data_IF_770595568013
#
_entry.id   IF_770595568013
#
_cell.length_a   1.000
_cell.length_b   1.000
_cell.length_c   1.000
_cell.angle_alpha   90.00
_cell.angle_beta   90.00
_cell.angle_gamma   90.00
#
_symmetry.space_group_name_H-M   'P 1'
#
loop_
_entity.id
_entity.type
_entity.pdbx_description
1 polymer ?
#
# COMPACT_ATOMS: atom_id res chain seq x y z
N UNK A 1 33.95 17.43 15.74
CA UNK A 1 33.93 18.43 14.86
C UNK A 1 32.14 17.63 14.91
N UNK A 2 31.68 19.29 14.41
CA UNK A 2 30.11 19.46 14.25
C UNK A 2 29.76 18.56 13.57
N UNK A 3 28.08 18.11 13.92
CA UNK A 3 26.73 17.91 13.21
C UNK A 3 26.54 18.39 11.68
N UNK A 4 27.44 18.11 10.55
CA UNK A 4 26.92 18.91 9.77
C UNK A 4 25.30 18.72 9.48
N UNK A 5 25.02 20.02 8.90
CA UNK A 5 23.52 20.03 8.63
C UNK A 5 23.56 19.00 7.33
N UNK A 6 22.04 18.52 7.28
CA UNK A 6 21.68 17.57 6.46
C UNK A 6 20.99 18.64 5.46
N UNK A 7 21.64 18.29 4.02
CA UNK A 7 21.30 19.51 3.31
C UNK A 7 19.63 19.62 2.65
N UNK A 8 19.44 20.92 2.99
CA UNK A 8 17.46 20.79 2.37
C UNK A 8 17.83 20.83 0.89
N UNK A 9 18.58 19.87 0.44
CA UNK A 9 17.96 19.09 -1.06
C UNK A 9 16.62 18.96 -1.85
N UNK A 10 15.29 19.97 -1.33
CA UNK A 10 15.41 20.97 -2.55
C UNK A 10 16.45 21.55 -3.15
N UNK A 11 16.61 21.47 -4.13
CA UNK A 11 17.96 21.87 -5.25
C UNK A 11 16.61 23.14 -5.89
N UNK A 12 17.20 24.42 -5.39
CA UNK A 12 16.34 25.95 -5.64
C UNK A 12 15.59 25.01 -7.33
N UNK A 13 14.48 24.67 -6.92
CA UNK A 13 13.59 24.40 -7.97
C UNK A 13 13.80 25.06 -9.53
N UNK A 14 14.75 24.46 -10.16
CA UNK A 14 14.35 24.59 -11.99
C UNK A 14 13.07 24.72 -11.74
N UNK A 15 12.65 26.06 -12.61
CA UNK A 15 10.89 26.05 -13.26
C UNK A 15 10.61 25.06 -13.98
N UNK A 16 9.45 24.63 -13.64
CA UNK A 16 8.84 23.77 -13.99
C UNK A 16 8.67 23.76 -15.54
N UNK A 17 8.97 22.22 -16.00
CA UNK A 17 8.99 22.76 -17.40
C UNK A 17 7.68 22.14 -17.96
N UNK A 18 6.62 22.82 -18.42
CA UNK A 18 5.39 22.36 -19.23
C UNK A 18 5.98 21.67 -20.73
N UNK A 19 5.03 20.51 -20.71
CA UNK A 19 4.94 19.69 -21.55
C UNK A 19 3.56 19.32 -22.08
N UNK A 20 3.13 19.42 -23.49
CA UNK A 20 1.98 18.38 -24.03
C UNK A 20 1.87 17.66 -24.57
N UNK A 21 1.09 16.43 -23.75
CA UNK A 21 0.88 15.40 -24.64
C UNK A 21 0.19 15.37 -25.63
N UNK A 22 0.72 14.28 -27.00
CA UNK A 22 -0.81 13.75 -27.88
C UNK A 22 -1.56 13.16 -27.05
N UNK A 23 -2.63 13.83 -27.68
CA UNK A 23 -4.24 13.02 -27.03
C UNK A 23 -4.89 12.23 -28.56
N UNK A 24 -4.94 11.02 -28.03
CA UNK A 24 -4.93 9.56 -28.99
C UNK A 24 -6.33 9.54 -29.07
N UNK A 25 -6.78 8.35 -30.16
CA UNK A 25 -8.33 8.52 -30.11
C UNK A 25 -9.11 8.01 -29.21
N UNK A 26 -8.05 7.01 -28.38
CA UNK A 26 -8.90 5.90 -27.12
C UNK A 26 -9.10 6.42 -25.94
N UNK A 27 -8.57 8.23 -25.75
CA UNK A 27 -8.75 9.09 -24.63
C UNK A 27 -7.36 9.04 -23.76
N UNK A 28 -6.29 8.25 -24.09
CA UNK A 28 -5.27 7.94 -23.83
C UNK A 28 -4.48 9.13 -24.47
N UNK A 29 -3.69 9.74 -23.28
CA UNK A 29 -2.67 10.78 -23.89
C UNK A 29 -1.09 10.41 -23.87
N UNK A 30 -0.27 10.74 -24.89
CA UNK A 30 0.93 9.85 -24.64
C UNK A 30 2.09 11.35 -25.21
N UNK A 31 3.12 11.18 -24.29
CA UNK A 31 4.36 11.72 -24.31
C UNK A 31 5.44 10.95 -24.75
N UNK A 32 6.69 11.26 -25.80
CA UNK A 32 7.46 10.78 -25.91
C UNK A 32 8.80 11.38 -25.10
N UNK A 33 9.63 10.73 -24.30
CA UNK A 33 10.40 11.24 -23.44
C UNK A 33 11.92 11.23 -23.59
N UNK A 34 12.46 12.15 -23.69
CA UNK A 34 14.00 11.64 -24.20
C UNK A 34 14.54 11.51 -22.94
N UNK A 35 15.56 10.35 -22.92
CA UNK A 35 16.33 9.11 -22.06
C UNK A 35 16.70 10.55 -20.81
N UNK A 36 17.17 11.45 -21.09
CA UNK A 36 17.76 12.85 -20.01
C UNK A 36 17.17 12.91 -18.94
N UNK A 37 15.67 13.07 -19.28
CA UNK A 37 14.58 13.05 -18.31
C UNK A 37 14.21 12.04 -16.97
N UNK A 38 15.10 10.91 -17.05
CA UNK A 38 15.17 9.72 -15.89
C UNK A 38 15.66 10.60 -15.27
N UNK A 39 15.00 10.07 -13.86
CA UNK A 39 15.25 10.53 -12.74
C UNK A 39 14.48 11.90 -12.07
N UNK A 40 13.86 12.38 -13.24
CA UNK A 40 13.26 14.26 -12.41
C UNK A 40 11.73 13.72 -11.99
N UNK A 41 11.62 14.16 -11.25
CA UNK A 41 10.22 14.53 -10.59
C UNK A 41 9.22 15.31 -11.77
N UNK A 42 7.68 14.36 -11.66
CA UNK A 42 6.54 15.12 -12.73
C UNK A 42 5.29 14.86 -11.87
N UNK A 43 4.15 15.66 -12.66
CA UNK A 43 3.35 15.54 -12.33
C UNK A 43 2.22 16.03 -13.66
N UNK A 44 0.96 15.04 -13.46
CA UNK A 44 0.07 15.20 -14.41
C UNK A 44 -0.69 16.70 -13.80
N UNK A 45 -0.68 17.90 -14.80
CA UNK A 45 -1.85 18.96 -14.89
C UNK A 45 -2.72 18.68 -16.01
N UNK A 46 -4.18 18.47 -15.23
CA UNK A 46 -5.30 17.94 -16.07
C UNK A 46 -6.10 18.81 -15.61
N UNK A 47 -6.94 19.61 -17.15
CA UNK A 47 -7.98 20.56 -17.06
C UNK A 47 -9.13 19.88 -17.58
N UNK A 48 -9.59 19.51 -16.62
CA UNK A 48 -11.08 18.60 -16.95
C UNK A 48 -12.26 18.79 -16.12
N UNK A 49 -13.88 18.45 -16.50
CA UNK A 49 -15.03 18.73 -16.03
C UNK A 49 -14.99 18.45 -14.63
N UNK A 50 -14.89 19.11 -13.30
CA UNK A 50 -15.29 18.14 -12.18
C UNK A 50 -16.66 18.29 -11.70
N UNK A 51 -16.95 16.96 -11.32
CA UNK A 51 -18.64 16.88 -11.08
C UNK A 51 -18.75 17.30 -9.53
N UNK A 52 -17.91 17.43 -8.62
CA UNK A 52 -18.65 18.25 -7.56
C UNK A 52 -18.36 19.68 -7.33
N UNK A 53 -17.61 20.65 -8.29
CA UNK A 53 -17.59 21.93 -8.67
C UNK A 53 -18.38 22.26 -9.37
N UNK A 54 -18.87 21.42 -10.68
CA UNK A 54 -19.52 21.68 -11.90
C UNK A 54 -19.27 22.79 -12.69
N UNK A 55 -17.45 22.75 -12.81
CA UNK A 55 -16.60 23.54 -13.59
C UNK A 55 -15.32 22.78 -13.94
N UNK A 56 -14.95 23.84 -15.12
CA UNK A 56 -13.90 22.81 -15.74
C UNK A 56 -13.01 23.70 -14.69
N UNK A 57 -11.95 22.41 -13.79
CA UNK A 57 -10.80 22.20 -12.92
C UNK A 57 -9.21 22.53 -13.58
N UNK A 58 -8.44 22.94 -13.21
CA UNK A 58 -7.15 22.44 -13.48
C UNK A 58 -6.42 21.93 -12.13
N UNK A 59 -6.20 20.83 -12.28
CA UNK A 59 -5.64 19.85 -11.09
C UNK A 59 -4.23 19.23 -11.58
N UNK A 60 -3.44 19.07 -10.36
CA UNK A 60 -2.47 18.84 -10.46
C UNK A 60 -2.22 17.65 -9.23
N UNK A 61 -1.84 16.25 -9.80
CA UNK A 61 -1.85 14.85 -9.24
C UNK A 61 -0.66 14.07 -9.97
N UNK A 62 0.13 13.16 -9.05
CA UNK A 62 0.93 12.06 -9.49
C UNK A 62 0.45 11.58 -10.64
N UNK A 63 1.39 10.47 -11.24
CA UNK A 63 0.44 9.38 -12.01
C UNK A 63 0.18 8.45 -11.04
N UNK A 64 -1.53 7.80 -11.23
CA UNK A 64 -1.81 6.83 -10.86
C UNK A 64 -0.49 5.38 -10.87
N UNK A 65 -0.11 5.35 -11.87
CA UNK A 65 0.80 4.03 -12.22
C UNK A 65 2.35 4.43 -11.33
N UNK A 66 2.46 5.34 -11.04
CA UNK A 66 3.97 5.61 -10.21
C UNK A 66 4.80 4.39 -9.27
N UNK A 67 5.98 4.77 -9.74
CA UNK A 67 6.82 3.43 -9.03
C UNK A 67 7.52 3.70 -7.90
N UNK A 68 7.63 5.25 -7.78
CA UNK A 68 8.18 5.83 -6.50
C UNK A 68 7.80 7.28 -6.83
N UNK A 69 8.09 8.22 -5.75
CA UNK A 69 7.33 9.44 -5.71
C UNK A 69 8.46 10.29 -4.49
N UNK A 70 8.34 11.25 -4.75
CA UNK A 70 9.10 12.51 -3.68
C UNK A 70 8.19 11.82 -2.36
N UNK A 71 8.77 13.22 -1.24
CA UNK A 71 7.95 12.23 -0.17
C UNK A 71 6.33 13.25 -0.10
N UNK A 72 6.01 12.45 0.42
CA UNK A 72 4.07 12.82 1.48
C UNK A 72 3.59 12.83 -0.48
N UNK A 73 3.99 11.82 -1.52
CA UNK A 73 3.08 11.84 -2.77
C UNK A 73 3.51 12.75 -4.01
N UNK A 74 3.98 14.26 -3.32
CA UNK A 74 3.73 15.34 -4.10
C UNK A 74 4.29 14.91 -5.70
N UNK A 75 5.17 14.50 -5.91
CA UNK A 75 5.28 14.14 -7.76
C UNK A 75 5.87 12.96 -7.20
N UNK A 76 5.76 11.99 -8.85
CA UNK A 76 5.86 10.55 -9.49
C UNK A 76 7.62 11.04 -9.94
N UNK A 77 8.43 9.89 -9.74
CA UNK A 77 9.34 9.88 -10.16
C UNK A 77 9.88 9.08 -11.42
N UNK A 78 10.16 9.94 -12.54
CA UNK A 78 10.22 9.32 -13.79
C UNK A 78 11.63 8.11 -13.91
N UNK A 79 11.49 7.09 -13.52
CA UNK A 79 12.03 6.15 -13.26
C UNK A 79 12.15 4.90 -13.89
N UNK A 80 12.86 3.55 -14.09
CA UNK A 80 12.54 2.34 -14.39
C UNK A 80 12.80 1.62 -12.97
N UNK A 81 12.42 0.89 -12.42
CA UNK A 81 12.98 -0.12 -11.49
C UNK A 81 13.93 -0.85 -11.80
N UNK A 82 15.21 -1.06 -11.18
CA UNK A 82 16.20 -1.88 -11.56
C UNK A 82 15.62 -3.34 -11.09
N UNK A 83 15.97 -4.24 -12.32
CA UNK A 83 15.63 -5.64 -12.18
C UNK A 83 15.80 -6.20 -10.37
N UNK A 84 14.81 -6.94 -10.27
CA UNK A 84 14.83 -7.87 -8.86
C UNK A 84 16.73 -8.55 -9.20
N UNK A 85 17.31 -8.34 -7.83
CA UNK A 85 18.70 -9.13 -8.16
C UNK A 85 18.64 -10.72 -7.15
N UNK A 86 18.30 -11.43 -8.24
CA UNK A 86 18.05 -12.47 -7.98
C UNK A 86 19.35 -13.47 -7.28
N UNK A 87 20.65 -13.13 -8.33
CA UNK A 87 21.58 -13.41 -7.16
C UNK A 87 21.91 -13.30 -5.91
N UNK A 88 22.07 -11.33 -5.60
CA UNK A 88 21.98 -11.22 -4.20
C UNK A 88 20.60 -10.98 -3.36
N UNK A 89 19.69 -11.95 -3.32
CA UNK A 89 18.75 -11.93 -3.23
C UNK A 89 18.73 -13.35 -2.24
N UNK A 90 17.79 -13.81 -1.50
CA UNK A 90 17.94 -14.97 -0.63
C UNK A 90 16.45 -15.91 -1.32
N UNK A 91 16.16 -16.94 -1.33
CA UNK A 91 15.62 -17.73 -2.34
C UNK A 91 14.04 -17.47 -1.73
N UNK A 92 13.17 -18.04 -1.77
CA UNK A 92 11.54 -17.42 -1.79
C UNK A 92 11.75 -19.07 -1.38
N UNK A 93 11.11 -18.93 0.18
CA UNK A 93 10.63 -19.86 1.27
C UNK A 93 10.18 -20.60 0.11
N UNK A 94 10.39 -22.35 0.59
CA UNK A 94 9.53 -23.50 0.14
C UNK A 94 8.00 -23.65 0.27
N UNK A 95 7.50 -23.99 -0.23
CA UNK A 95 5.59 -23.60 0.16
C UNK A 95 5.41 -24.34 -0.88
N UNK A 96 4.61 -25.60 -0.16
CA UNK A 96 4.10 -26.70 -0.93
C UNK A 96 2.72 -27.12 -1.72
N UNK A 97 1.68 -26.18 -0.37
CA UNK A 97 0.49 -26.42 -0.75
C UNK A 97 -0.54 -25.01 -0.27
N UNK A 98 -1.14 -24.06 -0.47
CA UNK A 98 -1.85 -23.03 0.31
C UNK A 98 -2.35 -23.26 1.37
N UNK A 99 -2.87 -24.61 1.54
CA UNK A 99 -3.41 -25.31 3.34
C UNK A 99 -2.37 -25.40 4.15
N UNK A 100 -0.87 -25.31 4.14
CA UNK A 100 0.11 -25.15 4.84
C UNK A 100 0.32 -23.98 5.43
N UNK A 101 -0.48 -22.99 5.15
CA UNK A 101 -0.42 -21.30 5.40
C UNK A 101 -0.58 -21.37 6.89
N UNK A 102 0.45 -20.91 7.48
CA UNK A 102 0.64 -20.46 8.82
C UNK A 102 0.77 -18.52 8.86
N UNK A 103 -0.01 -17.95 9.16
CA UNK A 103 0.03 -16.44 8.92
C UNK A 103 0.21 -15.72 10.23
N UNK A 104 1.13 -14.86 10.04
CA UNK A 104 1.66 -13.90 11.09
C UNK A 104 1.36 -12.08 10.84
N UNK A 105 0.25 -11.51 11.08
CA UNK A 105 0.21 -10.17 10.98
C UNK A 105 0.24 -9.29 11.67
N UNK A 106 1.65 -8.57 10.77
CA UNK A 106 2.77 -7.61 11.44
C UNK A 106 2.39 -6.49 11.08
N UNK A 107 2.42 -5.05 12.18
CA UNK A 107 2.99 -4.12 11.19
C UNK A 107 4.97 -4.00 11.30
N UNK A 108 4.83 -2.80 10.59
CA UNK A 108 6.41 -2.48 9.90
C UNK A 108 6.82 -2.05 11.47
N UNK A 109 5.96 -0.50 12.01
CA UNK A 109 6.18 0.28 12.97
C UNK A 109 6.45 -0.51 14.58
N UNK A 110 5.66 -1.20 14.23
CA UNK A 110 5.34 -1.97 15.59
C UNK A 110 6.74 -3.44 15.70
N UNK A 111 6.79 -3.94 14.56
CA UNK A 111 8.27 -4.93 14.81
C UNK A 111 9.44 -4.18 15.81
N UNK A 112 9.55 -2.97 15.37
CA UNK A 112 10.82 -2.66 15.86
C UNK A 112 10.47 -1.18 16.48
N UNK A 113 9.37 -0.32 16.49
CA UNK A 113 10.01 1.20 17.01
C UNK A 113 10.43 1.37 18.66
N UNK A 114 10.07 0.09 19.19
CA UNK A 114 10.60 0.02 20.84
C UNK A 114 11.77 -0.75 21.01
N UNK A 115 12.05 -2.07 19.86
CA UNK A 115 13.19 -2.58 19.94
C UNK A 115 14.75 -1.99 20.15
N UNK A 116 15.27 -1.74 21.77
CA UNK A 116 16.75 -1.36 21.82
C UNK A 116 17.48 -1.94 20.90
N UNK A 117 17.35 -3.60 20.82
CA UNK A 117 18.34 -3.89 19.76
C UNK A 117 18.61 -3.60 18.15
N UNK A 118 17.48 -2.88 17.71
CA UNK A 118 17.86 -2.79 16.67
C UNK A 118 18.54 -0.78 16.53
N UNK A 119 19.11 -0.91 15.73
CA UNK A 119 19.85 0.67 15.41
C UNK A 119 19.01 1.72 15.25
N UNK A 120 18.68 2.74 15.81
CA UNK A 120 17.95 3.81 16.13
C UNK A 120 17.80 4.03 14.48
N UNK A 121 18.13 4.26 13.91
CA UNK A 121 17.90 4.73 12.69
C UNK A 121 17.08 3.75 11.83
N UNK A 122 17.16 2.68 12.44
CA UNK A 122 16.18 1.80 11.69
C UNK A 122 15.31 1.34 12.33
N UNK A 123 14.76 1.87 13.42
CA UNK A 123 13.45 1.32 14.45
C UNK A 123 12.23 2.02 13.42
N UNK A 124 11.13 1.08 13.55
CA UNK A 124 10.00 1.28 12.65
C UNK A 124 10.13 1.63 11.26
N UNK A 125 11.02 1.35 10.41
CA UNK A 125 11.10 1.09 9.12
C UNK A 125 11.64 -0.35 8.98
N UNK A 126 11.70 -0.22 7.02
CA UNK A 126 12.00 -1.13 6.47
C UNK A 126 13.58 -2.46 6.59
N UNK A 127 14.31 -1.24 7.56
CA UNK A 127 15.54 -1.71 7.76
C UNK A 127 15.64 -2.63 8.86
N UNK A 128 14.55 -2.59 9.64
CA UNK A 128 14.93 -3.18 11.04
C UNK A 128 14.57 -5.13 10.32
N UNK A 129 14.09 -5.29 9.49
CA UNK A 129 13.71 -6.66 9.28
C UNK A 129 14.91 -7.06 8.50
N UNK A 130 15.79 -6.51 8.12
CA UNK A 130 17.45 -7.49 7.91
C UNK A 130 18.25 -7.19 9.20
N UNK A 131 17.95 -6.47 9.84
CA UNK A 131 19.25 -6.48 11.25
C UNK A 131 19.12 -8.02 11.90
N UNK A 132 19.54 -8.61 11.48
CA UNK A 132 20.23 -10.10 12.45
C UNK A 132 20.20 -10.15 13.80
N UNK A 133 19.93 -10.50 14.60
CA UNK A 133 20.40 -10.55 16.19
C UNK A 133 19.74 -9.99 17.00
N UNK A 134 18.44 -9.14 16.99
CA UNK A 134 17.49 -8.46 17.26
C UNK A 134 16.52 -8.92 17.75
N UNK A 135 15.68 -8.26 18.91
CA UNK A 135 14.42 -8.92 19.84
C UNK A 135 13.85 -9.75 18.51
N UNK A 136 13.24 -8.69 17.84
CA UNK A 136 12.31 -8.72 16.52
C UNK A 136 12.77 -10.28 15.67
N UNK A 137 14.02 -10.22 14.99
CA UNK A 137 15.04 -11.04 14.19
C UNK A 137 14.84 -12.46 14.96
N UNK A 138 15.51 -12.84 16.28
CA UNK A 138 15.08 -13.70 16.85
C UNK A 138 13.80 -14.29 16.96
N UNK A 139 12.69 -13.83 17.66
CA UNK A 139 11.50 -13.97 17.41
C UNK A 139 11.07 -14.46 15.98
N UNK A 140 10.56 -13.65 15.32
CA UNK A 140 9.81 -14.48 13.98
C UNK A 140 10.97 -15.57 13.60
N UNK A 141 12.32 -15.43 13.65
CA UNK A 141 12.99 -16.78 13.07
C UNK A 141 12.67 -18.29 14.21
N UNK A 142 12.61 -17.69 15.74
CA UNK A 142 11.59 -18.85 16.63
C UNK A 142 10.18 -19.38 16.05
N UNK A 143 9.62 -18.30 15.62
CA UNK A 143 8.00 -19.08 14.86
C UNK A 143 8.42 -19.42 13.42
N UNK A 144 9.48 -19.35 13.03
CA UNK A 144 9.62 -19.71 11.11
C UNK A 144 9.77 -21.14 11.87
N UNK A 145 11.00 -21.57 12.76
CA UNK A 145 11.06 -22.59 12.89
C UNK A 145 9.83 -23.63 13.57
N UNK A 146 8.86 -22.78 14.18
CA UNK A 146 7.75 -23.46 14.54
C UNK A 146 6.65 -24.37 13.65
N UNK A 147 6.98 -23.63 12.73
CA UNK A 147 6.07 -24.22 11.39
C UNK A 147 5.34 -22.57 11.12
N UNK A 148 5.49 -21.29 11.58
CA UNK A 148 5.32 -20.26 10.84
C UNK A 148 5.84 -20.07 9.30
N UNK A 149 4.67 -19.79 8.05
CA UNK A 149 5.21 -19.48 7.01
C UNK A 149 4.99 -18.09 6.44
N UNK A 150 4.17 -17.64 6.78
CA UNK A 150 3.87 -15.87 6.09
C UNK A 150 3.77 -15.23 7.02
N UNK A 151 4.26 -13.90 7.02
CA UNK A 151 3.96 -12.34 7.66
C UNK A 151 3.16 -11.86 6.23
N UNK A 152 2.04 -11.82 7.07
CA UNK A 152 1.16 -10.62 6.39
C UNK A 152 1.41 -9.12 7.00
N UNK A 153 2.27 -8.54 6.15
CA UNK A 153 2.57 -7.07 6.69
C UNK A 153 0.84 -6.26 6.23
N UNK A 154 0.92 -5.62 7.39
CA UNK A 154 0.00 -4.16 7.11
C UNK A 154 0.11 -3.38 6.17
N UNK A 155 -0.67 -2.40 5.33
CA UNK A 155 -0.39 -1.44 4.25
C UNK A 155 1.16 -1.28 4.37
N UNK A 156 2.04 -1.20 3.45
CA UNK A 156 3.29 -0.57 2.82
C UNK A 156 3.27 0.06 2.03
N UNK A 157 2.02 -0.12 1.06
CA UNK A 157 2.08 0.93 0.13
C UNK A 157 1.85 2.42 0.41
N UNK A 158 2.14 3.67 0.02
CA UNK A 158 1.88 5.19 -0.38
C UNK A 158 0.49 5.26 -0.01
N UNK A 159 0.65 5.97 1.10
CA UNK A 159 -0.47 6.33 2.37
C UNK A 159 -0.52 7.69 2.64
N UNK A 160 -1.66 8.36 2.72
CA UNK A 160 -1.53 9.76 3.21
C UNK A 160 -1.35 10.19 5.07
N UNK A 161 -1.30 9.23 6.05
CA UNK A 161 -2.36 9.34 7.15
C UNK A 161 -0.73 9.67 8.40
N UNK A 162 0.45 9.98 7.60
CA UNK A 162 1.76 9.99 8.27
C UNK A 162 2.65 11.02 7.19
N UNK A 163 3.21 12.28 8.05
CA UNK A 163 3.90 12.64 7.70
C UNK A 163 5.02 11.77 7.00
N UNK A 164 5.47 11.92 6.24
CA UNK A 164 6.63 10.87 5.33
C UNK A 164 7.70 12.03 5.98
N UNK A 165 8.32 12.60 6.24
CA UNK A 165 9.32 13.56 6.84
C UNK A 165 9.99 13.38 8.22
N UNK A 166 10.50 12.75 8.75
CA UNK A 166 10.88 13.00 10.29
C UNK A 166 10.39 14.24 11.09
N UNK A 167 10.63 14.97 10.14
CA UNK A 167 11.05 16.69 10.85
C UNK A 167 9.56 16.84 11.03
N UNK A 168 8.58 16.59 10.22
CA UNK A 168 7.05 16.91 10.26
C UNK A 168 6.38 16.06 11.20
N UNK A 169 7.14 15.21 11.89
CA UNK A 169 6.71 14.54 12.66
C UNK A 169 6.46 14.85 13.98
N UNK A 170 5.53 14.22 15.04
CA UNK A 170 5.42 14.56 16.74
C UNK A 170 5.77 13.47 17.01
N UNK A 171 6.10 13.54 18.53
CA UNK A 171 5.75 12.74 19.55
C UNK A 171 5.16 12.75 20.80
N UNK A 172 4.20 11.84 21.30
CA UNK A 172 3.44 12.61 22.23
C UNK A 172 4.44 12.62 23.53
N UNK A 173 3.98 13.52 24.61
CA UNK A 173 4.71 14.14 25.38
C UNK A 173 3.64 13.30 26.72
N UNK A 174 4.15 11.76 27.23
CA UNK A 174 3.30 11.26 28.04
C UNK A 174 3.58 12.06 29.58
N UNK A 175 2.69 11.72 30.70
CA UNK A 175 2.44 11.95 31.55
C UNK A 175 3.27 11.02 32.39
N UNK A 176 4.24 11.56 33.77
CA UNK A 176 5.16 11.33 34.31
C UNK A 176 4.48 10.37 35.57
N UNK A 177 3.13 11.28 35.95
CA UNK A 177 2.50 10.23 37.41
C UNK A 177 0.72 9.84 36.78
N UNK A 178 0.48 9.45 35.98
CA UNK A 178 -0.83 9.10 35.67
C UNK A 178 -0.89 7.71 36.27
N UNK A 179 -1.81 7.15 36.79
CA UNK A 179 -2.24 5.98 37.28
C UNK A 179 -2.39 5.51 35.62
N UNK A 180 -2.70 3.90 35.90
CA UNK A 180 -3.00 3.09 34.37
C UNK A 180 -4.74 3.54 33.99
N UNK A 181 -5.46 3.80 34.54
CA UNK A 181 -6.67 4.15 34.21
C UNK A 181 -6.61 5.73 33.96
N UNK A 182 -6.23 6.54 33.75
CA UNK A 182 -5.73 7.87 33.47
C UNK A 182 -6.43 8.27 32.17
N UNK A 183 -6.64 9.01 31.93
CA UNK A 183 -7.20 10.17 30.55
C UNK A 183 -5.58 10.33 30.17
N UNK A 184 -5.04 11.10 30.60
CA UNK A 184 -3.60 11.68 30.30
C UNK A 184 -3.04 10.95 29.63
N UNK A 185 -2.94 9.62 29.09
CA UNK A 185 -2.22 8.52 28.01
C UNK A 185 -2.87 9.33 26.96
N UNK A 186 -4.30 8.74 27.10
CA UNK A 186 -4.74 8.76 25.98
C UNK A 186 -4.83 10.23 25.10
N UNK A 187 -4.90 11.25 26.08
CA UNK A 187 -4.93 13.18 25.55
C UNK A 187 -3.89 12.95 24.74
N UNK A 188 -2.53 12.63 25.63
CA UNK A 188 -0.89 13.03 25.07
C UNK A 188 -0.98 12.38 23.98
N UNK A 189 -1.22 11.20 23.49
CA UNK A 189 -1.22 10.73 22.11
C UNK A 189 -2.32 11.01 21.51
N UNK A 190 -3.39 11.66 21.50
CA UNK A 190 -4.65 12.08 20.66
C UNK A 190 -3.87 13.53 20.34
N UNK A 191 -2.98 14.33 21.05
CA UNK A 191 -2.85 15.78 20.83
C UNK A 191 -2.11 16.05 19.74
N UNK A 192 -1.08 14.51 19.22
CA UNK A 192 -0.27 14.36 18.17
C UNK A 192 -0.93 13.47 17.37
N UNK A 193 -1.80 12.50 17.26
CA UNK A 193 -2.02 11.60 16.40
C UNK A 193 -2.12 11.98 14.80
N UNK A 194 -2.65 12.79 14.64
CA UNK A 194 -2.66 13.29 13.06
C UNK A 194 -1.35 13.39 12.76
N UNK A 195 -0.03 13.27 13.54
CA UNK A 195 1.51 14.12 13.46
C UNK A 195 2.64 13.38 13.74
N UNK A 196 1.96 12.61 14.09
CA UNK A 196 3.22 11.51 14.70
C UNK A 196 3.58 10.35 13.76
N UNK A 197 4.32 9.16 13.90
CA UNK A 197 5.25 8.08 13.31
C UNK A 197 4.35 7.36 13.16
N UNK A 198 2.72 7.08 13.35
CA UNK A 198 1.64 5.84 14.02
C UNK A 198 0.39 5.92 13.06
N UNK A 199 0.35 5.61 12.21
CA UNK A 199 -1.07 4.88 11.63
C UNK A 199 -0.92 3.35 11.24
N UNK A 200 -1.78 2.85 11.02
CA UNK A 200 -2.02 1.40 10.37
C UNK A 200 -1.96 1.37 8.73
N UNK A 201 -2.56 2.67 8.08
CA UNK A 201 -1.93 3.41 6.99
C UNK A 201 -3.52 2.37 5.64
N UNK A 202 -4.36 2.45 6.33
CA UNK A 202 -5.47 1.72 5.17
C UNK A 202 -5.97 3.32 4.85
N UNK A 203 -5.09 4.38 4.39
CA UNK A 203 -5.47 5.46 3.81
C UNK A 203 -4.33 5.80 2.56
N UNK A 204 -4.96 4.81 1.13
CA UNK A 204 -4.36 4.73 0.08
C UNK A 204 -4.44 6.03 -0.91
N UNK A 205 -3.04 6.53 -1.34
CA UNK A 205 -3.16 7.42 -1.92
C UNK A 205 -2.32 6.84 -3.55
N UNK A 206 -1.33 6.34 -3.20
CA UNK A 206 -0.47 5.77 -4.65
C UNK A 206 -0.39 4.24 -4.50
N UNK A 207 -1.16 3.41 -5.06
CA UNK A 207 -1.28 1.65 -4.38
C UNK A 207 0.16 1.12 -5.19
N UNK A 208 0.78 1.61 -6.16
CA UNK A 208 1.93 1.08 -6.57
C UNK A 208 3.76 1.15 -5.77
N UNK A 209 3.24 2.30 -5.25
CA UNK A 209 4.79 2.91 -4.53
C UNK A 209 4.26 2.15 -2.85
N UNK A 210 5.94 1.90 -2.72
CA UNK A 210 6.08 1.80 -1.12
C UNK A 210 5.80 3.08 -0.14
N UNK A 211 5.50 3.06 0.76
CA UNK A 211 5.27 4.09 2.26
C UNK A 211 6.61 4.69 2.27
N UNK A 212 6.70 5.18 2.07
CA UNK A 212 8.46 6.63 2.70
C UNK A 212 8.42 7.01 3.83
N UNK A 213 7.47 7.03 4.45
CA UNK A 213 7.50 6.89 6.14
C UNK A 213 8.50 5.50 7.03
N UNK A 214 8.40 4.63 6.05
CA UNK A 214 9.11 3.50 6.68
C UNK A 214 10.29 3.01 6.24
N UNK A 215 10.89 4.11 5.41
CA UNK A 215 12.06 4.12 4.74
C UNK A 215 13.24 5.28 5.06
N UNK A 216 14.50 4.88 5.15
CA UNK A 216 15.67 5.83 5.72
C UNK A 216 15.67 7.13 5.01
N UNK A 217 15.14 7.37 3.81
CA UNK A 217 15.02 8.29 2.43
C UNK A 217 13.55 8.42 1.85
N UNK A 218 12.50 9.55 2.13
CA UNK A 218 11.01 9.04 1.53
C UNK A 218 11.19 9.60 0.27
N UNK A 219 12.37 10.52 -0.23
CA UNK A 219 12.76 10.94 -1.55
C UNK A 219 12.94 9.72 -2.83
N UNK A 220 12.72 9.32 -3.75
CA UNK A 220 12.85 8.54 -4.63
C UNK A 220 13.19 7.75 -4.65
N UNK A 221 14.18 6.45 -4.38
CA UNK A 221 14.67 5.27 -4.65
C UNK A 221 15.04 4.39 -3.66
N UNK A 222 15.39 5.26 -2.28
CA UNK A 222 15.53 4.51 -1.43
C UNK A 222 14.24 3.22 -0.81
N UNK A 223 13.45 3.96 -0.46
CA UNK A 223 11.79 2.95 -0.23
C UNK A 223 11.76 1.92 -1.30
N UNK A 224 11.78 1.75 -2.09
CA UNK A 224 11.95 0.72 -3.26
C UNK A 224 12.75 0.40 -2.65
N UNK A 225 14.56 0.03 -2.66
CA UNK A 225 15.26 -0.47 -2.32
C UNK A 225 15.11 -1.38 -0.56
N UNK A 226 14.78 -0.36 0.07
CA UNK A 226 14.82 -1.09 1.32
C UNK A 226 13.73 -1.78 1.93
N UNK A 227 12.32 -1.56 1.04
CA UNK A 227 11.47 -2.25 0.81
C UNK A 227 11.74 -3.94 0.35
N UNK A 228 12.46 -4.05 -0.63
CA UNK A 228 13.29 -5.05 -1.40
C UNK A 228 14.30 -6.00 -0.57
N UNK A 229 14.47 -5.11 0.28
CA UNK A 229 15.43 -5.44 1.33
C UNK A 229 14.75 -6.19 2.71
N UNK A 230 13.88 -5.45 2.87
CA UNK A 230 12.88 -5.88 4.19
C UNK A 230 12.21 -7.32 3.52
N UNK A 231 12.20 -7.73 2.36
CA UNK A 231 11.22 -8.74 1.53
C UNK A 231 12.45 -10.06 1.84
N UNK A 232 13.45 -9.25 1.07
CA UNK A 232 14.92 -10.31 0.97
C UNK A 232 15.31 -10.75 2.65
N UNK A 233 14.71 -9.87 4.02
CA UNK A 233 15.26 -9.87 5.15
C UNK A 233 14.59 -11.32 6.02
N UNK A 234 13.20 -11.10 5.89
CA UNK A 234 12.20 -11.79 5.71
C UNK A 234 11.70 -13.54 5.04
N UNK A 235 12.72 -13.69 3.53
CA UNK A 235 12.46 -14.64 3.78
C UNK A 235 13.93 -15.41 3.66
N UNK A 236 14.93 -14.52 3.92
CA UNK A 236 16.25 -15.01 4.84
C UNK A 236 15.98 -15.82 6.20
N UNK A 237 14.43 -15.26 6.71
CA UNK A 237 14.34 -16.12 8.13
C UNK A 237 13.22 -17.46 7.81
N UNK A 238 13.20 -17.72 6.26
CA UNK A 238 12.21 -18.94 6.25
C UNK A 238 10.78 -18.33 5.75
N UNK A 239 10.52 -17.14 5.98
CA UNK A 239 9.24 -16.60 5.98
C UNK A 239 8.44 -15.80 4.62
N UNK A 240 7.75 -16.18 4.07
CA UNK A 240 6.84 -15.29 3.00
C UNK A 240 6.52 -14.09 3.00
N UNK A 241 5.94 -13.38 2.35
CA UNK A 241 5.44 -12.10 2.60
C UNK A 241 4.39 -11.88 2.22
N UNK A 242 3.20 -11.81 3.02
CA UNK A 242 1.53 -11.13 2.09
C UNK A 242 1.98 -9.70 2.25
N UNK A 243 1.36 -9.05 1.23
CA UNK A 243 0.74 -7.54 1.18
C UNK A 243 -0.46 -7.28 1.56
N UNK A 244 -1.11 -6.69 2.87
CA UNK A 244 -2.67 -6.00 2.81
C UNK A 244 -2.30 -4.91 1.88
N UNK A 245 -3.58 -5.42 0.79
CA UNK A 245 -3.98 -4.14 0.04
C UNK A 245 -5.11 -3.21 0.01
N UNK A 246 -5.03 -2.45 -0.12
CA UNK A 246 -6.63 -1.68 -0.11
C UNK A 246 -7.01 -0.99 -1.22
N UNK A 247 -7.63 -1.29 -1.96
CA UNK A 247 -8.22 -1.23 -2.86
C UNK A 247 -9.50 -0.78 -2.86
N UNK A 248 -10.31 -1.12 -2.30
CA UNK A 248 -12.13 -0.93 -1.93
C UNK A 248 -11.88 0.67 -1.66
N UNK A 249 -11.17 1.62 -1.13
CA UNK A 249 -11.34 3.48 -1.45
C UNK A 249 -9.90 3.66 -1.80
N UNK A 250 -10.16 5.22 -1.63
CA UNK A 250 -9.05 5.70 -1.86
C UNK A 250 -9.02 7.12 -0.96
N UNK A 251 -7.84 7.23 -0.14
CA UNK A 251 -7.81 8.55 0.82
C UNK A 251 -8.20 10.02 0.29
N UNK A 252 -7.70 10.33 -0.63
CA UNK A 252 -8.45 11.49 -1.18
C UNK A 252 -9.26 11.45 -2.50
N UNK A 253 -10.19 12.57 -2.38
CA UNK A 253 -11.23 13.39 -4.04
C UNK A 253 -11.58 14.25 -3.89
N UNK A 254 -11.57 14.56 -4.90
CA UNK A 254 -12.05 16.11 -5.69
C UNK A 254 -10.71 17.04 -6.43
N UNK A 255 -11.31 17.88 -6.42
CA UNK A 255 -10.05 18.26 -7.42
C UNK A 255 -9.32 19.34 -6.48
N UNK A 256 -9.19 18.90 -5.04
CA UNK A 256 -8.33 19.72 -4.35
C UNK A 256 -7.61 18.87 -3.53
N UNK A 257 -6.28 19.36 -2.55
CA UNK A 257 -5.62 18.44 -1.97
C UNK A 257 -4.97 17.22 -2.31
N UNK A 258 -3.53 16.94 -1.77
CA UNK A 258 -2.53 16.04 -2.30
C UNK A 258 -2.39 14.93 -2.55
N UNK A 259 -3.73 14.43 -1.34
CA UNK A 259 -3.81 13.07 -1.70
C UNK A 259 -5.13 12.05 -2.86
N UNK A 260 -5.58 13.50 -3.31
CA UNK A 260 -6.53 12.73 -4.32
C UNK A 260 -5.97 12.67 -5.59
N UNK A 261 -5.48 11.21 -5.96
CA UNK A 261 -5.14 11.04 -7.06
C UNK A 261 -6.06 10.90 -8.43
N UNK A 262 -6.70 9.70 -7.77
CA UNK A 262 -7.32 9.14 -8.93
C UNK A 262 -8.67 9.93 -9.33
N UNK A 263 -9.32 10.78 -8.65
CA UNK A 263 -10.28 11.56 -8.74
C UNK A 263 -9.58 12.63 -9.40
N UNK A 264 -8.70 13.48 -9.40
CA UNK A 264 -8.23 14.61 -10.33
C UNK A 264 -7.46 13.75 -11.71
N UNK A 265 -6.99 12.83 -11.89
CA UNK A 265 -6.74 12.29 -12.91
C UNK A 265 -7.77 12.10 -14.26
N UNK A 266 -9.50 11.44 -13.71
CA UNK A 266 -10.44 11.33 -14.10
C UNK A 266 -11.05 11.20 -13.54
N UNK A 267 -11.94 12.79 -13.11
CA UNK A 267 -12.98 13.42 -12.34
C UNK A 267 -14.13 12.68 -12.23
N UNK A 268 -14.79 11.91 -11.10
CA UNK A 268 -16.02 10.85 -11.48
C UNK A 268 -15.75 9.48 -11.50
N UNK A 269 -14.85 9.09 -12.36
CA UNK A 269 -14.36 7.43 -12.59
C UNK A 269 -13.90 6.68 -11.82
N UNK A 270 -13.01 7.06 -10.83
CA UNK A 270 -12.29 5.95 -10.36
C UNK A 270 -13.43 5.51 -8.76
N UNK A 271 -13.84 6.54 -8.65
CA UNK A 271 -14.80 6.44 -7.24
C UNK A 271 -16.21 6.14 -7.57
N UNK A 272 -16.91 5.32 -6.71
CA UNK A 272 -18.37 4.98 -6.91
C UNK A 272 -19.13 6.11 -6.18
N UNK A 273 -20.35 6.42 -6.98
CA UNK A 273 -21.01 7.24 -6.58
C UNK A 273 -22.54 6.70 -6.57
N UNK A 274 -23.47 7.11 -5.85
CA UNK A 274 -24.56 7.36 -5.37
C UNK A 274 -25.31 7.82 -7.13
N UNK A 275 -27.14 8.23 -6.54
CA UNK A 275 -27.31 8.17 -7.78
C UNK A 275 -27.69 9.90 -7.83
N UNK A 276 -27.52 10.62 -6.65
CA UNK A 276 -27.10 11.91 -6.54
C UNK A 276 -26.19 12.37 -7.03
N UNK A 277 -24.97 11.49 -7.43
CA UNK A 277 -24.03 12.05 -8.10
C UNK A 277 -22.96 11.78 -6.65
N UNK A 278 -23.05 11.88 -5.28
CA UNK A 278 -22.26 11.85 -4.38
C UNK A 278 -21.60 10.59 -3.98
N UNK A 279 -19.95 10.79 -3.71
CA UNK A 279 -19.21 9.52 -3.75
C UNK A 279 -19.72 8.64 -2.56
N UNK A 280 -19.62 7.23 -2.67
CA UNK A 280 -20.35 6.35 -1.50
C UNK A 280 -19.32 6.35 -0.79
N UNK A 281 -19.32 6.38 0.88
CA UNK A 281 -18.14 6.18 1.88
C UNK A 281 -18.47 4.80 3.29
N UNK A 282 -19.18 4.16 2.49
CA UNK A 282 -19.28 2.93 3.38
C UNK A 282 -17.81 1.97 3.91
N UNK A 283 -17.22 2.54 2.97
CA UNK A 283 -15.81 1.70 3.22
C UNK A 283 -14.70 2.85 4.09
N UNK A 284 -15.59 3.30 4.80
CA UNK A 284 -14.68 4.78 5.77
C UNK A 284 -14.96 6.19 4.87
N UNK A 285 -14.53 5.87 3.94
CA UNK A 285 -14.54 7.24 2.86
C UNK A 285 -14.32 6.76 1.45
N UNK A 286 -14.81 7.88 0.21
CA UNK A 286 -13.72 7.49 -0.86
C UNK A 286 -14.51 6.09 -1.72
N UNK A 287 -15.04 5.27 -1.47
CA UNK A 287 -15.10 4.03 -2.27
C UNK A 287 -14.52 3.70 -3.72
N UNK A 288 -13.61 3.21 -4.00
CA UNK A 288 -13.38 2.82 -5.62
C UNK A 288 -14.41 2.03 -5.98
N UNK A 289 -14.89 2.16 -7.29
CA UNK A 289 -15.71 1.37 -8.49
C UNK A 289 -14.99 0.21 -9.08
N UNK A 290 -14.78 -0.50 -8.98
CA UNK A 290 -13.91 -1.93 -9.66
C UNK A 290 -14.73 -2.42 -10.47
N UNK A 291 -16.24 -1.97 -10.50
CA UNK A 291 -17.06 -2.16 -11.52
C UNK A 291 -16.65 -1.68 -12.91
N UNK A 292 -15.58 -0.69 -13.08
CA UNK A 292 -15.17 0.24 -13.79
C UNK A 292 -14.16 -0.42 -14.54
N UNK A 293 -13.93 -0.51 -16.11
CA UNK A 293 -12.92 -1.43 -16.75
C UNK A 293 -11.63 -0.68 -16.20
N UNK A 294 -11.21 0.92 -15.99
CA UNK A 294 -9.46 1.12 -16.05
C UNK A 294 -9.79 1.11 -13.66
N UNK A 295 -10.47 0.90 -13.33
CA UNK A 295 -9.99 1.05 -11.77
C UNK A 295 -10.43 -0.59 -11.40
N UNK A 296 -10.66 -1.97 -12.12
CA UNK A 296 -10.83 -2.88 -12.46
C UNK A 296 -8.95 -3.57 -12.80
N UNK A 297 -8.28 -2.82 -13.87
CA UNK A 297 -7.09 -3.16 -14.48
C UNK A 297 -6.40 -2.79 -13.82
N UNK A 298 -6.26 -1.29 -12.87
CA UNK A 298 -5.85 -0.70 -11.90
C UNK A 298 -5.55 -1.56 -10.91
N UNK A 299 -6.42 -2.02 -9.90
CA UNK A 299 -6.18 -2.99 -9.61
C UNK A 299 -5.61 -4.46 -9.92
N UNK A 300 -5.46 -5.21 -10.93
CA UNK A 300 -5.03 -6.31 -11.63
C UNK A 300 -3.65 -5.97 -11.66
N UNK A 301 -3.36 -4.37 -12.75
CA UNK A 301 -2.19 -4.39 -12.76
C UNK A 301 -1.21 -3.91 -11.43
N UNK A 302 -1.28 -3.32 -10.59
CA UNK A 302 -0.65 -3.35 -9.11
C UNK A 302 -0.68 -4.50 -8.20
N UNK A 303 -1.37 -5.16 -8.21
CA UNK A 303 -1.12 -6.80 -7.43
C UNK A 303 0.04 -7.51 -8.52
N UNK A 304 -0.17 -7.12 -9.75
CA UNK A 304 0.97 -8.02 -10.66
C UNK A 304 2.22 -7.39 -10.45
N UNK A 305 2.59 -5.70 -10.17
CA UNK A 305 3.15 -4.96 -9.90
C UNK A 305 4.01 -5.19 -9.01
N UNK A 306 3.19 -5.90 -7.67
CA UNK A 306 3.58 -5.95 -5.93
C UNK A 306 4.14 -7.37 -6.52
N UNK A 307 3.90 -8.22 -7.04
CA UNK A 307 4.56 -9.75 -7.55
C UNK A 307 5.64 -9.80 -8.18
N UNK A 308 5.66 -9.18 -8.97
CA UNK A 308 6.76 -9.12 -9.78
C UNK A 308 7.84 -8.04 -9.35
N UNK A 309 7.70 -6.63 -9.09
CA UNK A 309 8.90 -5.68 -8.70
C UNK A 309 9.13 -6.29 -7.35
N UNK A 310 8.26 -6.39 -6.63
CA UNK A 310 8.33 -6.45 -4.93
C UNK A 310 8.70 -7.94 -4.26
N UNK A 311 8.21 -8.97 -5.01
CA UNK A 311 8.28 -10.38 -4.93
C UNK A 311 7.43 -10.63 -3.82
N UNK A 312 6.63 -9.55 -3.82
CA UNK A 312 5.10 -10.30 -2.42
C UNK A 312 4.59 -11.89 -2.72
N UNK A 313 4.79 -12.43 -2.01
CA UNK A 313 4.28 -13.81 -1.95
C UNK A 313 2.77 -14.33 -1.78
N UNK A 314 1.81 -13.17 -1.81
CA UNK A 314 0.59 -13.22 -1.72
C UNK A 314 0.14 -11.81 -1.31
N UNK A 315 -1.35 -11.96 -1.02
CA UNK A 315 -2.43 -10.15 -0.97
C UNK A 315 -3.64 -10.76 -0.22
N UNK A 316 -3.74 -10.13 1.09
CA UNK A 316 -4.87 -10.05 1.51
C UNK A 316 -5.75 -8.93 1.38
N UNK A 317 -6.62 -8.82 0.85
CA UNK A 317 -7.90 -7.90 0.00
C UNK A 317 -8.44 -7.41 1.66
N UNK A 318 -8.51 -5.71 1.70
CA UNK A 318 -9.27 -5.18 2.82
C UNK A 318 -10.50 -5.15 2.01
N UNK A 319 -11.51 -5.01 3.12
CA UNK A 319 -12.99 -5.01 2.65
C UNK A 319 -13.13 -5.65 1.35
N UNK A 320 -12.55 -6.62 1.02
CA UNK A 320 -13.06 -8.02 -0.45
C UNK A 320 -14.41 -7.71 -1.01
N UNK A 321 -15.17 -7.52 0.18
CA UNK A 321 -16.41 -7.82 -0.73
C UNK A 321 -16.79 -6.03 -0.91
N UNK A 322 -16.15 -5.17 -1.16
CA UNK A 322 -16.67 -4.06 -2.10
C UNK A 322 -16.02 -3.95 -3.33
N UNK A 323 -15.05 -5.00 -3.96
CA UNK A 323 -14.66 -5.51 -4.82
C UNK A 323 -15.34 -6.17 -5.40
N UNK A 324 -15.35 -6.15 -6.48
CA UNK A 324 -16.14 -6.71 -7.83
C UNK A 324 -15.70 -8.42 -7.92
N UNK A 325 -16.67 -9.19 -8.10
CA UNK A 325 -15.82 -10.91 -8.06
C UNK A 325 -14.94 -10.79 -9.48
N UNK A 326 -15.64 -10.74 -10.19
CA UNK A 326 -14.82 -10.65 -11.39
C UNK A 326 -13.24 -10.08 -11.73
N UNK A 327 -13.27 -8.69 -10.79
CA UNK A 327 -11.79 -7.97 -10.30
C UNK A 327 -10.94 -8.94 -9.98
N UNK A 328 -11.40 -9.63 -8.73
CA UNK A 328 -10.83 -10.50 -7.56
C UNK A 328 -10.38 -11.59 -8.10
N UNK A 329 -11.17 -12.37 -9.36
CA UNK A 329 -10.75 -13.62 -10.08
C UNK A 329 -9.53 -13.46 -11.21
N UNK A 330 -9.57 -12.03 -11.96
CA UNK A 330 -8.76 -11.45 -12.97
C UNK A 330 -7.52 -11.40 -11.86
N UNK A 331 -7.30 -10.91 -11.00
CA UNK A 331 -5.81 -11.18 -10.09
C UNK A 331 -6.13 -12.42 -9.80
N UNK A 332 -6.36 -13.11 -9.57
CA UNK A 332 -6.00 -14.75 -9.32
C UNK A 332 -5.46 -15.20 -10.83
N UNK A 333 -6.16 -15.07 -11.88
CA UNK A 333 -5.19 -15.63 -13.11
C UNK A 333 -4.17 -14.44 -13.08
N UNK A 334 -4.05 -13.57 -13.38
CA UNK A 334 -2.90 -12.97 -13.77
C UNK A 334 -1.83 -13.13 -12.76
N UNK A 335 -2.19 -13.70 -11.26
CA UNK A 335 -1.34 -14.25 -10.53
C UNK A 335 -0.82 -15.90 -10.71
N UNK A 336 -1.60 -16.54 -11.17
CA UNK A 336 -1.37 -17.64 -11.91
C UNK A 336 -0.55 -18.21 -13.03
N UNK A 337 -0.71 -16.88 -14.07
CA UNK A 337 0.49 -16.89 -14.86
C UNK A 337 1.60 -16.86 -14.85
N UNK A 338 2.51 -16.27 -13.58
CA UNK A 338 3.59 -15.81 -13.49
C UNK A 338 4.23 -17.03 -13.14
N UNK A 339 4.87 -17.50 -13.54
CA UNK A 339 6.11 -18.64 -13.65
C UNK A 339 7.50 -18.91 -13.46
N UNK A 340 8.13 -19.50 -12.81
CA UNK A 340 9.69 -19.26 -12.25
C UNK A 340 10.44 -19.17 -13.13
N UNK A 341 10.28 -19.66 -14.29
CA UNK A 341 10.81 -19.42 -16.21
C UNK A 341 10.78 -18.22 -16.46
N UNK A 342 9.68 -17.39 -16.29
CA UNK A 342 9.87 -16.05 -16.80
C UNK A 342 10.21 -14.93 -15.64
N UNK A 343 9.22 -15.28 -14.46
CA UNK A 343 9.64 -13.96 -13.38
C UNK A 343 10.42 -14.56 -12.27
N UNK A 344 10.50 -16.14 -12.13
CA UNK A 344 11.21 -15.64 -10.93
C UNK A 344 10.06 -16.56 -9.60
N UNK A 345 8.90 -16.79 -10.53
CA UNK A 345 7.91 -17.25 -8.97
C UNK A 345 7.02 -18.16 -9.59
N UNK A 346 6.79 -18.76 -8.47
CA UNK A 346 5.45 -20.03 -8.72
C UNK A 346 4.61 -19.55 -8.02
N UNK A 347 3.62 -18.97 -9.28
CA UNK A 347 2.55 -17.75 -9.10
C UNK A 347 1.04 -18.62 -8.60
N UNK A 348 1.23 -19.85 -9.31
CA UNK A 348 -0.29 -20.56 -8.49
C UNK A 348 0.07 -20.86 -7.27
N UNK A 349 0.97 -20.94 -5.94
CA UNK A 349 1.37 -20.96 -4.75
C UNK A 349 1.50 -19.47 -4.36
N UNK A 350 0.73 -18.31 -4.97
CA UNK A 350 1.18 -17.10 -4.12
C UNK A 350 -0.86 -16.93 -3.60
N UNK A 351 -0.54 -16.50 -1.93
CA UNK A 351 -1.76 -16.78 -1.71
C UNK A 351 -2.50 -15.89 -2.07
N UNK A 352 -4.09 -15.65 -1.97
CA UNK A 352 -4.85 -14.46 -2.43
C UNK A 352 -6.15 -14.83 -1.35
N UNK A 353 -6.12 -13.60 -0.41
CA UNK A 353 -7.52 -13.85 0.38
C UNK A 353 -7.90 -12.31 0.80
N UNK A 354 -9.40 -12.73 1.62
CA UNK A 354 -9.05 -11.03 1.88
C UNK A 354 -10.51 -11.40 3.03
N UNK A 355 -10.87 -9.89 3.36
CA UNK A 355 -12.38 -9.73 4.08
C UNK A 355 -13.58 -9.79 3.65
N UNK A 356 -14.26 -10.72 3.10
CA UNK A 356 -15.75 -10.94 2.50
C UNK A 356 -16.22 -10.47 2.88
N UNK A 357 -16.81 -9.66 3.66
CA UNK A 357 -18.22 -8.79 4.34
C UNK A 357 -18.99 -7.89 3.30
N UNK A 358 -20.50 -8.32 3.70
CA UNK A 358 -21.43 -7.48 2.77
C UNK A 358 -22.09 -6.58 3.39
N UNK A 359 -21.72 -5.19 3.65
CA UNK A 359 -22.29 -4.43 4.04
C UNK A 359 -22.43 -2.82 3.20
N UNK A 360 -23.12 -1.86 3.91
CA UNK A 360 -23.35 -0.96 2.65
C UNK A 360 -23.98 -0.71 1.28
N UNK A 361 -23.17 -0.30 0.40
CA UNK A 361 -23.90 0.11 -1.32
C UNK A 361 -24.09 -1.28 -1.44
N UNK A 362 -23.49 -2.64 -1.12
CA UNK A 362 -23.34 -3.54 -1.64
C UNK A 362 -24.14 -4.73 -1.19
N UNK A 363 -24.62 -3.86 -0.37
CA UNK A 363 -25.59 -5.37 0.46
C UNK A 363 -26.91 -6.00 0.07
N UNK A 364 -26.95 -7.39 0.14
CA UNK A 364 -28.35 -7.89 -1.03
C UNK A 364 -27.99 -8.14 -2.48
N UNK A 365 -26.83 -8.29 -2.94
CA UNK A 365 -25.93 -7.51 -4.29
C UNK A 365 -26.80 -6.52 -4.91
N UNK A 366 -26.63 -5.56 -4.40
CA UNK A 366 -27.27 -4.12 -5.09
C UNK A 366 -26.31 -3.54 -5.80
N UNK A 367 -25.07 -3.89 -5.99
CA UNK A 367 -24.01 -3.96 -6.95
C UNK A 367 -23.33 -4.70 -7.63
N UNK A 368 -23.99 -5.72 -8.12
CA UNK A 368 -23.36 -7.17 -8.27
C UNK A 368 -23.20 -8.06 -7.92
N UNK A 369 -22.31 -9.21 -7.99
CA UNK A 369 -21.50 -10.49 -7.80
C UNK A 369 -20.22 -9.28 -7.30
N UNK A 370 -20.10 -9.21 -5.88
CA UNK A 370 -18.82 -8.60 -5.18
C UNK A 370 -18.31 -9.95 -4.69
N UNK A 371 -16.93 -9.87 -3.97
CA UNK A 371 -15.95 -10.76 -3.60
C UNK A 371 -16.32 -10.91 -2.51
N UNK A 372 -17.69 -10.99 -1.64
CA UNK A 372 -18.27 -11.41 -0.56
C UNK A 372 -18.19 -12.87 0.05
N UNK A 373 -17.86 -13.29 0.77
CA UNK A 373 -17.88 -14.67 2.08
C UNK A 373 -18.87 -15.60 0.95
N UNK A 374 -20.14 -15.16 0.70
CA UNK A 374 -21.36 -15.83 -0.09
C UNK A 374 -20.89 -16.17 -1.80
N UNK A 375 -20.19 -15.46 -2.38
CA UNK A 375 -19.62 -15.42 -3.96
C UNK A 375 -18.46 -16.33 -4.13
N UNK A 376 -17.76 -16.51 -2.99
CA UNK A 376 -16.19 -17.13 -3.13
C UNK A 376 -16.23 -18.59 -2.95
N UNK A 377 -17.26 -19.09 -2.88
CA UNK A 377 -17.32 -20.80 -2.56
C UNK A 377 -16.98 -20.92 -4.21
N UNK A 378 -15.80 -22.23 -4.12
CA UNK A 378 -15.64 -22.60 -5.36
C UNK A 378 -14.30 -22.04 -6.33
N UNK A 379 -14.25 -20.94 -5.88
CA UNK A 379 -12.90 -20.13 -6.97
C UNK A 379 -12.02 -20.07 -6.51
N UNK A 380 -11.18 -20.86 -5.19
CA UNK A 380 -9.90 -20.85 -5.16
C UNK A 380 -9.16 -19.57 -4.06
N UNK A 381 -10.35 -18.51 -4.07
CA UNK A 381 -9.66 -17.22 -3.30
C UNK A 381 -10.50 -17.63 -1.35
N UNK A 382 -9.39 -17.21 -0.61
CA UNK A 382 -9.86 -17.52 0.63
C UNK A 382 -10.71 -16.42 1.64
N UNK A 383 -11.45 -16.36 2.32
CA UNK A 383 -11.68 -15.44 2.93
C UNK A 383 -11.42 -15.46 4.51
N UNK A 384 -11.14 -14.54 5.27
CA UNK A 384 -11.24 -14.72 6.82
C UNK A 384 -13.18 -15.32 7.35
N UNK A 385 -12.71 -16.15 8.23
CA UNK A 385 -13.89 -17.06 8.82
C UNK A 385 -14.35 -16.54 10.01
N UNK A 386 -15.48 -15.07 10.25
CA UNK A 386 -15.84 -14.59 11.33
C UNK A 386 -16.64 -15.74 12.47
N UNK A 387 -17.16 -16.88 11.35
CA UNK A 387 -18.00 -17.47 12.62
C UNK A 387 -17.50 -18.37 13.79
N UNK A 388 -16.22 -18.87 13.21
CA UNK A 388 -15.29 -19.67 14.29
C UNK A 388 -14.51 -18.35 15.30
N UNK A 389 -14.46 -16.67 14.76
CA UNK A 389 -13.59 -16.15 15.54
C UNK A 389 -15.15 -16.05 16.37
N UNK A 390 -16.08 -15.40 16.23
CA UNK A 390 -16.98 -15.34 17.04
C UNK A 390 -17.29 -16.53 18.19
N UNK A 391 -17.76 -17.35 17.21
CA UNK A 391 -17.54 -18.88 18.27
C UNK A 391 -16.64 -18.75 19.60
N UNK A 392 -15.61 -18.05 19.21
CA UNK A 392 -14.26 -18.24 20.26
C UNK A 392 -14.59 -17.31 21.39
N UNK A 393 -14.18 -16.29 20.42
CA UNK A 393 -14.49 -14.62 21.30
C UNK A 393 -15.35 -14.17 22.05
N UNK A 394 -16.48 -14.49 21.53
CA UNK A 394 -17.78 -14.04 21.66
C UNK A 394 -18.85 -15.42 22.88
N UNK A 395 -17.72 -16.16 23.84
CA UNK A 395 -18.20 -16.93 24.45
C UNK A 395 -18.55 -16.39 25.64
N UNK A 396 -20.12 -15.55 26.05
CA UNK A 396 -20.68 -15.49 26.93
C UNK A 396 -21.48 -16.50 27.41
#
# INVERSE_FOLDING_TARGET
>A
MTPGEAPRHLAKSAKPSHQTPKALEDGVWRLSCPRRWAGKYYTYRVQAFHPLTGKIETMEAPDPYSVTCSADAERSLLCRLPAWDTASMPPVPPFRHRADAVIYELHVRDFSARDKSVASGRRGRYLAFEQEGTNGDRHLRKLAAAGMTHVHLLPTFDFGSVPERAEDRAEPVMPTKAGPDSEGQQMAVMEVAEKDAFNWGYDPVLYGVPEGSYSSDPDGMARVHEHRRMIAGLHKKGLRVVADVVFNHAFGSGPVGNHSILDKCVPGYYLRRREDGRVENSTCMNNTATERYMMERHVVDMVRHWAIEHRMDGFRFDLMGHITLACIQKCRAALDELSIQEHGIDGPRLLLYGEGWEFGEIEGGARGDTACQRHLAGTGIASFNDHLRGAVRDLD
#
